data_IF_553843987241
#
_entry.id   IF_553843987241
#
_cell.length_a   1.000
_cell.length_b   1.000
_cell.length_c   1.000
_cell.angle_alpha   90.00
_cell.angle_beta   90.00
_cell.angle_gamma   90.00
#
_symmetry.space_group_name_H-M   'P 1'
#
loop_
_entity.id
_entity.type
_entity.pdbx_description
1 polymer ?
#
# COMPACT_ATOMS: atom_id res chain seq x y z
N UNK A 1 12.48 -21.26 10.79
CA UNK A 1 12.32 -20.19 11.44
C UNK A 1 11.67 -19.37 10.27
N UNK A 2 10.12 -19.77 10.80
CA UNK A 2 8.97 -18.37 9.45
C UNK A 2 9.43 -17.21 9.93
N UNK A 3 9.71 -16.36 8.94
CA UNK A 3 10.01 -14.95 8.86
C UNK A 3 7.68 -14.49 9.29
N UNK A 4 7.61 -14.16 9.92
CA UNK A 4 6.22 -13.51 10.37
C UNK A 4 5.70 -12.13 8.98
N UNK A 5 6.45 -11.69 8.73
CA UNK A 5 6.48 -10.95 7.53
C UNK A 5 6.32 -11.13 6.29
N UNK A 6 7.34 -12.15 6.29
CA UNK A 6 7.25 -13.13 4.69
C UNK A 6 5.84 -14.04 5.08
N UNK A 7 5.15 -14.40 5.69
CA UNK A 7 3.93 -14.77 5.50
C UNK A 7 2.57 -14.08 5.45
N UNK A 8 2.36 -12.68 6.35
CA UNK A 8 1.51 -12.25 5.78
C UNK A 8 1.61 -11.60 4.54
N UNK A 9 3.13 -10.92 4.00
CA UNK A 9 3.17 -10.79 2.56
C UNK A 9 2.63 -12.24 1.34
N UNK A 10 2.99 -12.90 1.90
CA UNK A 10 2.82 -14.13 0.86
C UNK A 10 0.82 -14.54 1.28
N UNK A 11 0.40 -14.21 2.18
CA UNK A 11 -0.89 -14.46 2.28
C UNK A 11 -1.45 -13.39 1.76
N UNK A 12 -1.53 -11.75 1.92
CA UNK A 12 -1.92 -10.80 1.38
C UNK A 12 -1.66 -10.74 -0.63
N UNK A 13 -1.01 -11.86 -1.23
CA UNK A 13 -0.78 -12.04 -2.97
C UNK A 13 -0.30 -10.24 -3.61
N UNK A 14 0.23 -9.50 -2.67
CA UNK A 14 0.65 -8.27 -3.49
C UNK A 14 0.33 -8.84 -4.76
N UNK A 15 -0.71 -7.68 -5.62
CA UNK A 15 0.08 -7.33 -7.45
C UNK A 15 0.06 -5.53 -7.37
N UNK A 16 0.94 -5.24 -8.47
CA UNK A 16 0.76 -3.96 -8.30
C UNK A 16 0.24 -3.61 -9.75
N UNK A 17 -1.01 -3.01 -9.76
CA UNK A 17 -1.93 -2.89 -11.07
C UNK A 17 -1.67 -2.34 -11.59
N UNK A 18 -1.27 -0.82 -11.06
CA UNK A 18 -1.04 0.71 -11.62
C UNK A 18 -0.07 1.53 -10.96
N UNK A 19 0.70 2.01 -11.96
CA UNK A 19 1.50 3.29 -11.18
C UNK A 19 1.96 4.22 -12.13
N UNK A 20 1.87 5.52 -12.11
CA UNK A 20 1.84 6.32 -13.32
C UNK A 20 2.58 7.71 -12.62
N UNK A 21 3.70 8.50 -13.02
CA UNK A 21 4.17 9.23 -13.01
C UNK A 21 3.05 10.63 -12.73
N UNK A 22 3.43 11.62 -11.38
CA UNK A 22 2.73 12.57 -11.09
C UNK A 22 3.55 13.80 -10.81
N UNK A 23 3.22 14.57 -11.79
CA UNK A 23 3.77 15.80 -11.13
C UNK A 23 3.31 17.50 -10.96
N UNK A 24 3.53 18.47 -9.75
CA UNK A 24 3.32 18.93 -9.32
C UNK A 24 4.01 20.30 -9.69
N UNK A 25 3.62 21.69 -9.80
CA UNK A 25 4.26 22.59 -9.85
C UNK A 25 3.40 24.44 -9.78
N UNK A 26 4.00 25.01 -9.19
CA UNK A 26 3.45 26.26 -8.28
C UNK A 26 2.35 25.95 -7.28
N UNK A 27 1.18 26.26 -7.71
CA UNK A 27 0.09 26.42 -6.83
C UNK A 27 -1.00 25.29 -7.64
N UNK A 28 -0.83 24.17 -6.57
CA UNK A 28 -1.81 22.89 -7.03
C UNK A 28 -2.49 22.32 -6.08
N UNK A 29 -3.45 21.47 -5.82
CA UNK A 29 -4.01 20.34 -5.01
C UNK A 29 -4.44 19.89 -5.21
N UNK A 30 -4.48 18.14 -5.12
CA UNK A 30 -5.42 17.36 -5.59
C UNK A 30 -6.29 16.82 -4.55
N UNK A 31 -7.54 16.34 -4.73
CA UNK A 31 -8.39 15.48 -3.38
C UNK A 31 -8.93 14.56 -4.15
N UNK A 32 -8.31 13.25 -3.40
CA UNK A 32 -8.58 11.73 -3.71
C UNK A 32 -9.78 11.33 -2.92
N UNK A 33 -11.06 11.00 -3.08
CA UNK A 33 -12.10 10.40 -2.93
C UNK A 33 -11.41 8.44 -1.93
N UNK A 34 -12.24 8.42 -1.16
CA UNK A 34 -11.74 6.91 -0.93
C UNK A 34 -12.04 5.92 -1.70
N UNK A 35 -10.56 5.26 -1.83
CA UNK A 35 -10.56 4.65 -3.26
C UNK A 35 -10.88 2.64 -2.73
N UNK A 36 -10.56 2.14 -1.62
CA UNK A 36 -10.65 0.72 -0.58
C UNK A 36 -9.81 -0.25 -1.74
N UNK A 37 -8.56 0.17 -2.05
CA UNK A 37 -7.78 -0.44 -2.84
C UNK A 37 -6.13 0.50 -1.80
N UNK A 38 -5.09 -0.59 -1.03
CA UNK A 38 -3.85 0.01 -0.92
C UNK A 38 -3.41 0.93 -1.97
N UNK A 39 -3.07 2.19 -1.61
CA UNK A 39 -2.71 3.25 -2.66
C UNK A 39 -1.28 3.32 -1.88
N UNK A 40 0.13 3.79 -2.78
CA UNK A 40 1.20 3.74 -2.48
C UNK A 40 1.32 5.62 -3.35
N UNK A 41 2.76 6.17 -2.57
CA UNK A 41 3.07 7.43 -3.22
C UNK A 41 4.93 7.16 -3.17
N UNK A 42 5.38 7.08 -3.99
CA UNK A 42 7.19 7.35 -4.19
C UNK A 42 7.31 8.97 -4.05
N UNK A 43 8.36 9.30 -3.74
CA UNK A 43 8.56 10.89 -4.01
C UNK A 43 9.89 10.78 -4.35
N UNK A 44 9.76 10.76 -6.13
CA UNK A 44 11.11 11.01 -6.64
C UNK A 44 12.11 12.35 -7.15
N UNK A 45 11.15 13.15 -6.70
CA UNK A 45 12.03 14.55 -6.96
C UNK A 45 11.58 15.47 -5.84
N UNK A 46 11.52 16.77 -5.22
CA UNK A 46 11.30 17.85 -4.60
C UNK A 46 10.31 17.50 -3.41
N UNK A 47 9.24 18.25 -2.97
CA UNK A 47 8.54 17.48 -1.75
C UNK A 47 7.02 18.22 -2.29
N UNK A 48 6.57 17.68 -1.50
CA UNK A 48 5.12 18.38 -1.11
C UNK A 48 4.32 18.29 0.19
N UNK A 49 3.14 18.13 0.35
CA UNK A 49 2.37 18.20 1.32
C UNK A 49 1.05 16.40 1.15
N UNK A 50 0.86 16.00 2.02
CA UNK A 50 0.00 14.64 1.98
C UNK A 50 -0.55 15.25 3.06
N UNK A 51 -2.16 15.01 3.11
CA UNK A 51 -3.36 15.40 4.23
C UNK A 51 -4.33 14.30 4.07
N UNK A 52 -4.24 12.90 4.96
CA UNK A 52 -5.05 11.92 4.72
C UNK A 52 -6.11 12.37 6.42
N UNK A 53 -7.03 11.96 5.90
CA UNK A 53 -8.04 12.34 6.46
C UNK A 53 -8.47 11.41 8.15
N UNK A 54 -8.50 12.06 9.09
CA UNK A 54 -8.30 11.87 10.36
C UNK A 54 -7.06 11.87 10.54
N UNK A 55 -5.91 12.10 9.62
CA UNK A 55 -4.62 12.75 10.23
C UNK A 55 -3.78 13.98 10.24
N UNK A 56 -3.03 14.21 10.62
CA UNK A 56 -2.14 15.50 10.97
C UNK A 56 -1.17 15.63 9.72
N UNK A 57 -1.47 16.92 9.00
CA UNK A 57 -0.74 16.74 7.62
C UNK A 57 0.97 16.40 7.53
N UNK A 58 1.64 15.64 6.91
CA UNK A 58 2.90 15.41 6.69
C UNK A 58 3.27 16.11 5.37
N UNK A 59 4.72 16.39 5.30
CA UNK A 59 5.46 16.82 4.55
C UNK A 59 6.53 15.75 3.66
N UNK A 60 6.37 15.29 2.91
CA UNK A 60 7.22 14.23 1.94
C UNK A 60 7.79 14.86 1.00
N UNK A 61 9.13 14.68 0.88
CA UNK A 61 10.32 14.47 0.58
C UNK A 61 11.12 13.69 -0.64
N UNK A 62 12.27 13.95 -1.18
CA UNK A 62 12.56 12.90 -2.02
C UNK A 62 13.07 11.76 -1.02
N UNK A 63 12.97 10.78 -2.08
CA UNK A 63 13.45 9.31 -1.44
C UNK A 63 12.08 8.87 -0.34
N UNK A 64 11.18 9.87 -0.17
CA UNK A 64 9.95 8.94 0.98
C UNK A 64 8.96 7.97 -0.05
N UNK A 65 8.64 7.56 0.79
CA UNK A 65 7.40 6.82 0.44
C UNK A 65 6.48 6.27 1.46
N UNK A 66 4.99 6.45 0.90
CA UNK A 66 3.83 6.48 1.69
C UNK A 66 3.33 5.11 1.01
N UNK A 67 2.52 4.38 1.95
CA UNK A 67 1.56 3.25 1.53
C UNK A 67 0.29 3.89 2.42
N UNK A 68 -0.83 3.83 1.76
CA UNK A 68 -1.97 4.26 2.90
C UNK A 68 -3.26 2.98 2.40
N UNK A 69 -3.05 1.70 3.36
CA UNK A 69 -3.44 0.36 3.07
C UNK A 69 -4.91 0.49 3.15
N UNK A 70 -5.91 1.16 3.31
CA UNK A 70 -7.04 0.91 2.97
C UNK A 70 -7.33 2.62 2.35
N UNK A 71 -6.63 3.32 1.81
CA UNK A 71 -6.66 4.40 1.07
C UNK A 71 -7.90 5.50 1.54
N UNK A 72 -8.07 5.89 3.08
CA UNK A 72 -9.34 7.05 3.01
C UNK A 72 -8.95 8.05 1.88
N UNK A 73 -10.08 9.02 2.13
CA UNK A 73 -9.72 9.97 1.56
C UNK A 73 -8.52 10.85 1.69
N UNK A 74 -7.92 11.81 1.03
CA UNK A 74 -6.56 12.35 1.13
C UNK A 74 -6.45 13.30 0.17
N UNK A 75 -5.56 14.82 0.45
CA UNK A 75 -5.05 15.40 -0.20
C UNK A 75 -3.33 15.48 -0.55
N UNK A 76 -2.96 15.85 -1.43
CA UNK A 76 -1.66 16.59 -2.06
C UNK A 76 -1.74 17.49 -2.84
N UNK A 77 -0.94 18.17 -2.17
CA UNK A 77 -0.46 20.29 -2.47
C UNK A 77 0.81 20.18 -2.71
N UNK A 78 0.97 21.15 -3.32
CA UNK A 78 1.61 22.18 -3.14
C UNK A 78 2.52 22.75 -1.84
N UNK A 79 2.96 23.57 -1.32
CA UNK A 79 2.88 24.95 -0.28
C UNK A 79 2.31 26.03 -0.19
N UNK A 80 1.80 26.56 -1.40
CA UNK A 80 0.98 27.49 -2.17
C UNK A 80 -0.50 27.50 -1.55
N UNK A 81 -1.39 28.17 -0.63
CA UNK A 81 -2.64 27.34 -0.33
C UNK A 81 -3.38 27.72 -1.58
N UNK A 82 -4.30 26.87 -2.08
CA UNK A 82 -5.13 26.86 -3.11
C UNK A 82 -5.98 25.37 -3.14
N UNK A 83 -7.35 25.34 -3.45
CA UNK A 83 -8.60 24.85 -3.51
C UNK A 83 -8.12 23.69 -4.26
N UNK A 84 -8.13 22.54 -3.37
CA UNK A 84 -8.07 21.17 -4.08
C UNK A 84 -8.93 20.65 -5.12
N UNK A 85 -8.63 20.39 -6.45
CA UNK A 85 -9.53 19.75 -7.72
C UNK A 85 -9.76 18.21 -6.97
N UNK A 86 -10.74 18.44 -7.41
CA UNK A 86 -11.19 16.69 -6.69
C UNK A 86 -11.29 15.89 -7.98
N UNK A 87 -10.55 14.38 -7.85
CA UNK A 87 -10.30 13.37 -8.17
C UNK A 87 -11.06 12.07 -7.50
N UNK A 88 -11.56 11.37 -8.70
CA UNK A 88 -11.75 10.12 -8.54
C UNK A 88 -10.91 9.24 -9.01
N UNK A 89 -10.69 8.45 -8.14
CA UNK A 89 -9.33 7.88 -7.89
C UNK A 89 -9.80 6.68 -9.45
N UNK A 90 -11.07 5.94 -9.65
CA UNK A 90 -11.44 5.18 -10.57
C UNK A 90 -10.93 5.79 -12.03
N UNK A 91 -11.46 6.78 -12.25
CA UNK A 91 -10.90 7.73 -13.63
C UNK A 91 -9.86 8.03 -13.46
N UNK A 92 -9.27 8.24 -12.39
CA UNK A 92 -7.68 8.71 -12.33
C UNK A 92 -6.68 7.09 -12.97
N UNK A 93 -7.17 6.15 -12.29
CA UNK A 93 -6.08 4.95 -12.58
C UNK A 93 -6.67 4.57 -13.98
N UNK A 94 -7.58 4.99 -14.81
CA UNK A 94 -7.62 4.79 -16.26
C UNK A 94 -6.66 5.50 -17.25
N UNK A 95 -5.27 5.95 -16.87
CA UNK A 95 -4.92 7.24 -17.50
C UNK A 95 -3.25 6.15 -17.27
N UNK A 96 -2.97 6.29 -17.93
CA UNK A 96 -1.41 4.96 -18.24
C UNK A 96 -0.65 6.91 -18.42
N UNK A 97 -0.96 8.10 -18.57
CA UNK A 97 -0.09 8.96 -18.93
C UNK A 97 0.00 9.62 -17.62
N UNK A 98 1.46 10.31 -17.93
CA UNK A 98 2.07 11.41 -16.58
C UNK A 98 0.81 12.46 -16.49
N UNK A 99 0.68 12.60 -15.52
CA UNK A 99 -0.37 13.48 -14.48
C UNK A 99 0.34 14.70 -14.48
N UNK A 100 0.42 15.73 -14.87
CA UNK A 100 0.50 17.34 -14.57
C UNK A 100 -0.37 18.11 -13.56
N UNK A 101 -0.18 18.23 -12.49
CA UNK A 101 -1.01 19.30 -11.93
C UNK A 101 -0.22 20.75 -11.84
N UNK A 102 -1.44 21.48 -11.44
CA UNK A 102 -0.89 23.30 -11.26
C UNK A 102 -0.09 23.98 -12.54
N UNK A 103 0.82 24.67 -12.86
CA UNK A 103 1.47 24.95 -13.78
C UNK A 103 1.73 24.12 -14.61
N UNK A 104 1.62 24.85 -16.13
CA UNK A 104 1.54 23.86 -17.38
C UNK A 104 2.79 23.81 -17.80
N UNK A 105 4.02 25.39 -17.69
CA UNK A 105 5.08 25.08 -17.86
C UNK A 105 6.41 24.94 -17.20
N UNK A 106 7.57 24.86 -17.92
CA UNK A 106 8.75 25.01 -16.31
C UNK A 106 8.86 24.04 -16.08
N UNK A 107 9.93 23.73 -15.08
CA UNK A 107 10.07 22.82 -14.25
C UNK A 107 9.16 22.04 -13.41
N UNK A 108 8.77 21.19 -12.79
CA UNK A 108 7.77 20.98 -11.86
C UNK A 108 8.55 21.12 -10.47
N UNK A 109 8.34 21.06 -9.44
CA UNK A 109 8.70 21.45 -8.28
C UNK A 109 8.39 20.13 -6.81
N UNK A 110 8.16 18.66 -7.88
CA UNK A 110 7.68 17.99 -7.59
C UNK A 110 7.60 16.71 -8.42
N UNK A 111 8.12 15.60 -8.42
CA UNK A 111 7.70 14.12 -9.54
C UNK A 111 7.50 13.37 -8.40
N UNK A 112 6.38 12.38 -8.39
CA UNK A 112 6.08 11.41 -8.17
C UNK A 112 5.70 10.06 -8.64
N UNK A 113 5.89 8.88 -8.39
CA UNK A 113 4.78 8.00 -8.94
C UNK A 113 4.28 7.91 -7.86
N UNK A 114 3.14 7.50 -8.02
CA UNK A 114 1.39 7.10 -7.26
C UNK A 114 0.96 5.95 -8.29
N UNK A 115 0.52 5.23 -7.15
CA UNK A 115 -0.15 3.66 -7.99
C UNK A 115 -1.09 3.07 -6.61
N UNK A 116 -1.45 1.51 -6.91
CA UNK A 116 -2.53 1.18 -6.33
C UNK A 116 -1.27 -0.73 -6.11
N UNK A 117 -1.76 -0.61 -5.19
CA UNK A 117 -2.23 -2.61 -5.31
C UNK A 117 -3.31 -2.94 -5.50
N UNK A 118 -3.20 -4.42 -5.74
CA UNK A 118 -4.54 -5.50 -5.41
C UNK A 118 -3.86 -6.24 -4.43
N UNK A 119 -4.53 -6.67 -3.92
CA UNK A 119 -4.52 -8.04 -2.58
C UNK A 119 -5.45 -9.20 -3.28
N UNK A 120 -5.16 -10.57 -3.85
CA UNK A 120 -5.74 -11.25 -4.09
C UNK A 120 -6.10 -12.41 -2.95
N UNK A 121 -5.73 -12.34 -2.16
CA UNK A 121 -5.93 -13.51 -0.65
C UNK A 121 -7.68 -12.35 -0.45
N UNK A 122 -8.11 -13.25 -0.03
CA UNK A 122 -9.45 -13.58 1.00
C UNK A 122 -9.87 -12.86 1.59
N UNK A 123 -8.98 -12.95 2.79
CA UNK A 123 -8.25 -12.01 4.32
C UNK A 123 -7.45 -10.71 4.03
N UNK A 124 -7.71 -10.59 3.04
CA UNK A 124 -6.86 -8.70 2.37
C UNK A 124 -7.38 -7.94 3.66
N UNK A 125 -8.71 -7.58 3.57
CA UNK A 125 -9.36 -6.64 4.13
C UNK A 125 -9.44 -6.75 5.75
N UNK A 126 -9.10 -7.75 6.33
CA UNK A 126 -8.36 -8.31 7.59
C UNK A 126 -6.90 -8.18 7.82
N UNK A 127 -6.43 -8.31 6.80
CA UNK A 127 -4.98 -8.07 7.44
C UNK A 127 -4.57 -7.04 7.00
N UNK A 128 -5.63 -5.81 6.10
CA UNK A 128 -5.43 -4.58 5.97
C UNK A 128 -5.47 -3.59 6.97
N UNK A 129 -6.86 -4.01 8.01
CA UNK A 129 -7.30 -3.36 9.14
C UNK A 129 -6.26 -3.62 9.91
N UNK A 130 -5.27 -4.48 9.86
CA UNK A 130 -4.48 -4.57 11.13
C UNK A 130 -3.05 -3.65 11.01
N UNK A 131 -3.12 -3.25 9.68
CA UNK A 131 -1.68 -2.18 9.14
C UNK A 131 -1.99 -1.23 9.62
N UNK A 132 -0.95 0.24 10.04
CA UNK A 132 -1.49 1.45 10.16
C UNK A 132 -2.18 1.92 9.17
N UNK A 133 -3.24 2.71 9.56
CA UNK A 133 -3.75 3.68 8.31
C UNK A 133 -2.91 4.93 7.28
N UNK A 134 -1.23 5.27 8.10
CA UNK A 134 -0.71 5.78 7.51
C UNK A 134 0.90 4.82 7.25
N UNK A 135 1.21 4.58 6.56
CA UNK A 135 2.75 3.89 6.57
C UNK A 135 3.90 5.09 5.85
N UNK A 136 4.59 5.85 6.53
CA UNK A 136 5.08 6.16 5.56
C UNK A 136 6.64 6.88 6.20
N UNK A 137 7.33 5.87 5.36
CA UNK A 137 8.72 5.73 5.54
C UNK A 137 9.65 6.85 5.21
N UNK A 138 10.32 7.10 5.57
CA UNK A 138 11.43 8.09 5.66
C UNK A 138 12.85 7.96 5.88
N UNK A 139 13.73 8.05 5.69
CA UNK A 139 15.50 7.99 5.96
C UNK A 139 16.27 6.56 6.12
N UNK A 140 15.21 5.42 5.08
CA UNK A 140 15.61 4.57 5.09
C UNK A 140 16.35 3.99 3.72
N UNK A 141 17.77 4.18 3.83
CA UNK A 141 18.57 4.38 3.00
C UNK A 141 18.33 2.90 1.57
N UNK A 142 17.95 1.84 1.77
CA UNK A 142 17.70 0.58 0.94
C UNK A 142 16.04 1.70 0.53
N UNK A 143 15.24 1.92 0.99
CA UNK A 143 14.10 2.10 0.42
C UNK A 143 14.38 3.40 -0.50
N UNK A 144 15.38 4.48 -0.25
CA UNK A 144 15.67 5.53 -1.19
C UNK A 144 16.30 4.88 -2.85
N UNK A 145 17.13 4.38 -2.34
CA UNK A 145 17.50 3.22 -3.54
C UNK A 145 16.33 2.97 -5.06
N UNK A 146 15.54 2.33 -4.05
CA UNK A 146 14.73 1.65 -4.83
C UNK A 146 13.86 2.32 -5.48
N UNK A 147 13.39 3.43 -4.54
CA UNK A 147 12.66 4.79 -5.18
C UNK A 147 13.39 5.39 -6.57
N UNK A 148 14.58 5.51 -6.54
CA UNK A 148 15.76 6.03 -7.79
C UNK A 148 15.73 5.33 -8.49
N UNK A 149 15.52 3.97 -8.68
CA UNK A 149 15.48 2.72 -9.67
C UNK A 149 14.03 2.74 -10.10
N UNK A 150 12.92 3.11 -9.49
CA UNK A 150 11.50 3.28 -9.57
C UNK A 150 11.75 4.43 -11.13
N UNK A 151 11.88 5.36 -10.05
CA UNK A 151 12.26 6.90 -10.72
C UNK A 151 12.76 6.48 -12.21
N UNK A 152 14.01 6.35 -12.28
CA UNK A 152 14.90 5.60 -13.78
C UNK A 152 14.13 4.75 -14.54
N UNK A 153 13.71 3.59 -14.50
CA UNK A 153 12.84 2.81 -15.19
C UNK A 153 11.30 3.36 -15.37
N UNK A 154 10.70 4.39 -14.95
CA UNK A 154 9.37 5.05 -15.05
C UNK A 154 9.98 6.27 -15.97
N UNK A 155 11.00 6.73 -16.38
CA UNK A 155 11.40 7.77 -17.36
C UNK A 155 12.05 7.21 -18.41
N UNK A 156 12.91 5.96 -18.39
CA UNK A 156 13.44 5.20 -19.31
C UNK A 156 12.54 4.58 -20.72
N UNK A 157 11.28 3.85 -20.24
CA UNK A 157 10.61 3.11 -20.93
C UNK A 157 11.39 2.18 -21.87
N UNK A 158 12.02 1.22 -21.56
CA UNK A 158 12.68 0.27 -22.19
C UNK A 158 11.81 -0.66 -22.20
N UNK A 159 11.74 -1.50 -23.39
CA UNK A 159 11.39 -2.91 -23.08
C UNK A 159 11.19 -3.60 -22.29
N UNK A 160 9.87 -4.16 -22.24
CA UNK A 160 9.82 -4.83 -20.62
C UNK A 160 9.58 -3.78 -19.48
N UNK A 161 9.80 -2.35 -19.10
CA UNK A 161 9.37 -1.06 -17.92
C UNK A 161 8.78 -1.84 -17.19
N UNK A 162 7.02 -1.98 -17.63
CA UNK A 162 6.32 -2.15 -16.93
C UNK A 162 5.82 -3.04 -16.13
N UNK A 163 6.69 -4.47 -16.55
CA UNK A 163 7.10 -5.46 -15.96
C UNK A 163 7.85 -5.34 -14.76
N UNK A 164 9.38 -5.03 -14.78
CA UNK A 164 10.27 -4.04 -14.00
C UNK A 164 9.89 -3.65 -13.04
N UNK A 165 8.58 -2.06 -13.25
CA UNK A 165 8.33 -1.35 -12.59
C UNK A 165 7.37 -1.80 -11.54
N UNK A 166 6.53 -2.59 -12.01
CA UNK A 166 5.88 -4.02 -11.28
C UNK A 166 6.60 -4.28 -9.97
N UNK A 167 7.57 -5.19 -10.57
CA UNK A 167 8.27 -5.91 -9.97
C UNK A 167 8.96 -5.31 -8.73
N UNK A 168 9.37 -4.14 -8.60
CA UNK A 168 10.30 -2.49 -8.00
C UNK A 168 9.06 -1.97 -6.87
N UNK A 169 8.07 -2.11 -7.42
CA UNK A 169 7.02 -1.33 -7.01
C UNK A 169 6.42 -2.53 -5.52
N UNK A 170 6.58 -3.99 -5.79
CA UNK A 170 5.92 -4.85 -4.96
C UNK A 170 7.25 -5.13 -3.99
N UNK A 171 8.61 -4.32 -4.42
CA UNK A 171 9.70 -4.72 -3.32
C UNK A 171 8.99 -3.67 -2.34
N UNK A 172 9.23 -2.19 -3.24
CA UNK A 172 8.84 -1.55 -2.34
C UNK A 172 7.90 -1.46 -0.88
N UNK A 173 6.89 -2.03 -1.12
CA UNK A 173 5.87 -2.60 -0.41
C UNK A 173 6.43 -3.16 0.53
N UNK A 174 7.40 -4.32 0.12
CA UNK A 174 7.65 -5.21 1.38
C UNK A 174 8.86 -4.45 1.98
N UNK A 175 9.92 -3.58 1.64
CA UNK A 175 10.55 -2.92 2.36
C UNK A 175 10.21 -1.79 3.44
N UNK A 176 8.81 -1.22 3.00
CA UNK A 176 8.10 0.06 3.83
C UNK A 176 7.20 -1.14 5.45
N UNK A 177 6.65 -2.36 4.92
CA UNK A 177 6.44 -2.92 5.80
C UNK A 177 7.27 -3.53 6.71
N UNK A 178 8.23 -3.65 6.61
CA UNK A 178 9.86 -4.15 7.30
C UNK A 178 9.81 -2.85 8.34
N UNK A 179 10.15 -1.58 7.55
CA UNK A 179 10.42 -0.53 8.00
C UNK A 179 9.54 -0.33 9.17
N UNK A 180 8.19 -0.73 9.49
CA UNK A 180 7.38 -0.65 10.13
C UNK A 180 7.54 -2.04 11.62
N UNK A 181 7.97 -3.13 11.54
CA UNK A 181 8.34 -4.02 12.06
C UNK A 181 9.84 -4.24 12.85
N UNK A 182 10.47 -2.56 12.88
CA UNK A 182 11.19 -2.73 13.77
C UNK A 182 11.32 -2.14 15.28
N UNK A 183 12.10 -2.34 15.97
CA UNK A 183 11.37 -1.58 17.61
C UNK A 183 11.56 -0.59 17.93
N UNK A 184 11.49 0.69 17.02
CA UNK A 184 10.84 1.49 16.77
C UNK A 184 9.38 1.78 16.43
N UNK A 185 8.29 0.83 15.99
CA UNK A 185 7.40 0.48 15.46
C UNK A 185 6.22 1.31 16.05
N UNK A 186 5.27 1.88 15.99
CA UNK A 186 3.93 1.84 16.35
C UNK A 186 3.44 0.67 16.98
N UNK A 187 2.81 0.58 18.42
CA UNK A 187 2.33 -1.00 18.44
C UNK A 187 1.05 -0.97 17.48
N UNK A 188 1.05 -1.85 16.89
CA UNK A 188 0.66 -2.46 15.18
C UNK A 188 1.26 -4.39 15.66
N UNK A 189 0.30 -4.76 14.53
CA UNK A 189 0.38 -6.09 13.89
C UNK A 189 1.60 -7.43 14.24
N UNK A 190 2.30 -6.33 13.85
CA UNK A 190 3.92 -7.31 13.79
C UNK A 190 4.44 -7.34 15.01
N UNK A 191 3.90 -6.73 16.61
CA UNK A 191 4.24 -6.93 17.48
C UNK A 191 3.43 -8.15 18.20
N UNK A 192 2.52 -8.54 18.14
CA UNK A 192 1.39 -9.70 18.82
C UNK A 192 0.70 -10.46 17.86
N UNK A 193 1.68 -10.76 16.38
CA UNK A 193 1.26 -12.11 16.07
C UNK A 193 1.18 -13.33 16.73
N UNK A 194 0.48 -14.05 17.45
CA UNK A 194 0.15 -15.06 18.20
C UNK A 194 0.79 -16.07 17.21
N UNK A 195 2.11 -16.86 17.61
CA UNK A 195 2.91 -17.85 17.39
C UNK A 195 2.06 -18.72 16.87
N UNK A 196 0.77 -18.92 16.98
CA UNK A 196 -0.38 -19.91 16.42
C UNK A 196 -1.61 -19.75 15.35
N UNK A 197 -1.01 -19.59 14.05
CA UNK A 197 -2.55 -19.54 13.30
C UNK A 197 -3.02 -21.05 13.72
N UNK A 198 -4.52 -21.47 13.85
CA UNK A 198 -4.59 -23.00 13.41
C UNK A 198 -4.84 -23.29 12.58
N UNK A 199 -3.71 -24.21 11.49
CA UNK A 199 -3.60 -25.46 11.01
C UNK A 199 -4.63 -25.83 10.64
N UNK A 200 -5.77 -24.94 9.57
CA UNK A 200 -6.70 -25.91 8.80
C UNK A 200 -6.04 -27.28 7.89
N UNK A 201 -5.44 -27.93 8.52
CA UNK A 201 -5.16 -28.98 7.83
C UNK A 201 -6.63 -29.77 7.83
N UNK A 202 -8.00 -30.38 6.81
CA UNK A 202 -8.85 -30.85 6.86
C UNK A 202 -8.53 -32.38 7.64
N UNK A 203 -9.39 -32.51 8.95
CA UNK A 203 -9.59 -33.76 9.19
C UNK A 203 -11.00 -34.25 8.72
N UNK A 204 -11.15 -34.67 8.01
CA UNK A 204 -12.36 -35.39 7.66
C UNK A 204 -12.65 -36.70 8.34
N UNK A 205 -12.63 -36.45 9.68
CA UNK A 205 -13.91 -37.73 10.60
C UNK A 205 -15.26 -38.22 9.78
N UNK A 206 -14.25 -38.97 9.69
CA UNK A 206 -15.44 -40.37 8.98
C UNK A 206 -16.57 -40.82 10.02
N UNK A 207 -17.80 -40.73 10.08
CA UNK A 207 -18.74 -40.89 11.24
C UNK A 207 -18.79 -42.03 11.30
N UNK A 208 -19.00 -42.42 13.03
CA UNK A 208 -18.94 -43.38 13.47
C UNK A 208 -20.51 -43.55 13.68
N UNK A 209 -21.34 -44.57 13.47
CA UNK A 209 -22.84 -44.46 13.95
C UNK A 209 -22.83 -44.63 15.57
N UNK A 210 -23.91 -43.59 15.44
CA UNK A 210 -24.35 -43.90 17.14
C UNK A 210 -24.84 -44.90 17.21
N UNK A 211 -24.45 -46.02 18.44
CA UNK A 211 -25.33 -47.28 19.51
C UNK A 211 -26.62 -46.62 20.09
N UNK A 212 -27.35 -46.91 19.39
CA UNK A 212 -28.56 -46.83 20.22
C UNK A 212 -28.68 -47.48 21.47
N UNK A 213 -29.72 -47.06 22.82
CA UNK A 213 -29.72 -47.70 23.97
C UNK A 213 -30.90 -48.57 23.79
N UNK A 214 -30.81 -49.79 24.16
CA UNK A 214 -31.81 -50.72 24.82
C UNK A 214 -33.09 -50.32 25.58
N UNK A 215 -34.00 -50.66 25.37
CA UNK A 215 -35.10 -50.15 26.50
C UNK A 215 -35.05 -51.83 27.04
N UNK A 216 -35.23 -51.50 28.47
CA UNK A 216 -35.07 -52.32 29.58
C UNK A 216 -36.85 -52.61 29.92
N UNK A 217 -37.42 -53.48 29.14
CA UNK A 217 -38.45 -53.80 30.00
C UNK A 217 -39.01 -54.10 30.62
N UNK A 218 -39.50 -54.02 31.87
CA UNK A 218 -39.45 -54.83 33.38
C UNK A 218 -40.98 -54.93 33.13
N UNK A 219 -41.58 -56.39 33.27
CA UNK A 219 -42.90 -57.18 33.69
C UNK A 219 -43.16 -56.65 35.06
#
# INVERSE_FOLDING_TARGET
>A
MNDPLSEVITLLRPRGVASKPISGAGRWGVRYSEFGHPSFCAVLEGRCRLAVDGHHPVTLEAGDFVLLPATPGFTMSGFEPVRPERIDPKMASARTAEVRHGTRGGPPDVRLLGGYFVFESPDAAMLVSLLPAVVHVRGVERLAVLVRLVGEEARERRPGHELVLTRLVEVLLIEALRSTSGEDAPPGLLRELPMHLPNRRGESRVGQPAQQPRRRILA
#
